data_IF_572502151923
#
_entry.id   IF_572502151923
#
_cell.length_a   1.000
_cell.length_b   1.000
_cell.length_c   1.000
_cell.angle_alpha   90.00
_cell.angle_beta   90.00
_cell.angle_gamma   90.00
#
_symmetry.space_group_name_H-M   'P 1'
#
loop_
_entity.id
_entity.type
_entity.pdbx_description
1 polymer ?
#
# COMPACT_ATOMS: atom_id res chain seq x y z
N UNK A 1 19.44 3.27 0.76
CA UNK A 1 18.42 3.80 0.06
C UNK A 1 18.02 3.05 -0.76
N UNK A 2 18.20 2.07 -1.66
CA UNK A 2 17.64 1.25 -3.05
C UNK A 2 17.01 -0.01 -1.90
N UNK A 3 17.64 -0.46 -1.36
CA UNK A 3 16.76 -1.57 -0.24
C UNK A 3 15.79 -1.38 0.57
N UNK A 4 16.02 -0.03 1.24
CA UNK A 4 14.71 0.67 1.94
C UNK A 4 13.68 0.97 1.02
N UNK A 5 13.79 1.19 -0.25
CA UNK A 5 12.51 1.82 -0.83
C UNK A 5 12.12 0.35 -2.15
N UNK A 6 12.76 -0.54 -2.33
CA UNK A 6 11.74 -1.60 -2.43
C UNK A 6 11.63 -2.57 -1.29
N UNK A 7 11.90 -2.58 -0.23
CA UNK A 7 10.79 -2.86 0.67
C UNK A 7 9.89 -2.15 0.91
N UNK A 8 10.09 -1.09 1.61
CA UNK A 8 8.12 -0.28 1.53
C UNK A 8 7.91 -0.38 0.74
N UNK A 9 7.87 -0.35 -0.75
CA UNK A 9 6.82 -0.51 -1.79
C UNK A 9 6.40 -2.37 -1.44
N UNK A 10 7.37 -3.26 -1.36
CA UNK A 10 6.32 -4.73 -1.30
C UNK A 10 5.85 -4.65 0.20
N UNK A 11 5.99 -4.10 1.12
CA UNK A 11 5.40 -3.91 2.17
C UNK A 11 3.92 -3.29 1.87
N UNK A 12 3.99 -2.38 1.24
CA UNK A 12 2.68 -1.70 0.81
C UNK A 12 1.61 -2.41 -0.31
N UNK A 13 2.17 -3.11 -1.20
CA UNK A 13 2.03 -4.07 -2.11
C UNK A 13 0.97 -5.54 -1.33
N UNK A 14 2.02 -5.71 -0.60
CA UNK A 14 1.81 -7.43 0.12
C UNK A 14 0.62 -7.23 1.02
N UNK A 15 0.68 -6.15 1.70
CA UNK A 15 -0.63 -5.43 2.65
C UNK A 15 -2.27 -4.95 2.26
N UNK A 16 -1.93 -4.22 0.59
CA UNK A 16 -2.90 -4.62 -0.40
C UNK A 16 -3.15 -4.99 -0.86
N UNK A 17 -2.49 -6.24 -0.83
CA UNK A 17 -2.93 -7.50 -1.94
C UNK A 17 -3.30 -8.94 -1.23
N UNK A 18 -2.93 -8.43 0.31
CA UNK A 18 -3.91 -9.29 1.38
C UNK A 18 -5.42 -9.29 1.43
N UNK A 19 -5.69 -7.94 0.85
CA UNK A 19 -7.13 -7.32 0.85
C UNK A 19 -8.08 -7.92 -0.25
N UNK A 20 -7.43 -8.80 -1.15
CA UNK A 20 -7.72 -9.15 -2.52
C UNK A 20 -8.37 -10.48 -2.13
N UNK A 21 -7.99 -10.94 -1.14
CA UNK A 21 -8.83 -12.54 -0.94
C UNK A 21 -10.55 -12.02 -0.13
N UNK A 22 -11.05 -12.86 -0.40
CA UNK A 22 -12.84 -12.54 0.02
C UNK A 22 -12.65 -13.16 1.08
N UNK A 23 -12.45 -12.07 2.39
CA UNK A 23 -13.16 -12.19 3.39
C UNK A 23 -14.25 -11.73 3.69
N UNK A 24 -15.65 -12.40 3.83
CA UNK A 24 -16.92 -11.92 3.77
C UNK A 24 -17.30 -11.02 4.49
N UNK A 25 -17.59 -10.07 4.62
CA UNK A 25 -18.18 -8.78 5.16
C UNK A 25 -19.50 -9.56 5.72
N UNK A 26 -19.65 -10.34 6.68
CA UNK A 26 -21.59 -10.81 7.02
C UNK A 26 -21.07 -10.98 8.77
N UNK A 27 -20.95 -10.45 9.34
CA UNK A 27 -21.97 -10.52 10.46
C UNK A 27 -21.19 -12.12 11.45
N UNK A 28 -21.05 -11.17 12.83
CA UNK A 28 -21.41 -11.65 14.44
C UNK A 28 -19.84 -12.78 14.47
N UNK A 29 -19.18 -12.45 15.22
CA UNK A 29 -19.17 -13.52 17.00
C UNK A 29 -17.66 -14.07 16.69
N UNK A 30 -16.98 -13.76 17.98
CA UNK A 30 -16.51 -14.64 18.65
C UNK A 30 -14.93 -14.84 18.21
N UNK A 31 -14.15 -15.08 18.82
CA UNK A 31 -12.58 -15.43 19.16
C UNK A 31 -11.27 -15.15 18.45
N UNK A 32 -10.17 -14.45 19.04
CA UNK A 32 -9.22 -14.17 18.75
C UNK A 32 -8.62 -14.87 17.57
N UNK A 33 -8.41 -15.26 15.86
CA UNK A 33 -7.61 -15.44 14.72
C UNK A 33 -6.69 -14.93 14.91
N UNK A 34 -5.67 -15.82 15.74
CA UNK A 34 -4.47 -15.16 15.48
C UNK A 34 -4.15 -15.56 14.12
N UNK A 35 -3.90 -14.84 13.55
CA UNK A 35 -3.55 -15.01 11.85
C UNK A 35 -1.96 -15.20 11.93
N UNK A 36 -1.73 -16.61 11.83
CA UNK A 36 0.02 -16.67 11.86
C UNK A 36 0.86 -15.85 11.03
N UNK A 37 1.62 -15.88 11.99
CA UNK A 37 2.52 -14.66 11.17
C UNK A 37 2.87 -15.32 9.71
N UNK A 38 2.67 -14.58 8.54
CA UNK A 38 3.34 -14.88 7.34
C UNK A 38 4.96 -14.84 7.66
N UNK A 39 5.51 -16.03 7.86
CA UNK A 39 7.10 -16.02 7.52
C UNK A 39 7.69 -15.14 6.66
N UNK A 40 7.68 -14.94 5.38
CA UNK A 40 7.61 -13.75 4.41
C UNK A 40 7.57 -12.41 5.01
N UNK A 41 6.33 -12.33 5.78
CA UNK A 41 6.23 -10.96 6.55
C UNK A 41 7.43 -10.54 7.86
N UNK A 42 7.26 -11.51 8.48
CA UNK A 42 8.03 -11.41 9.64
C UNK A 42 9.48 -10.90 8.87
N UNK A 43 10.03 -12.26 7.89
CA UNK A 43 11.09 -11.76 7.14
C UNK A 43 11.61 -10.56 6.86
N UNK A 44 10.59 -10.00 6.23
CA UNK A 44 10.07 -8.77 5.59
C UNK A 44 10.41 -7.67 6.36
N UNK A 45 9.62 -7.71 7.61
CA UNK A 45 9.78 -6.64 8.91
C UNK A 45 11.39 -6.36 9.44
N UNK A 46 11.46 -7.55 9.72
CA UNK A 46 12.56 -7.79 10.40
C UNK A 46 13.92 -7.31 9.64
N UNK A 47 13.96 -7.52 8.46
CA UNK A 47 14.94 -7.00 7.41
C UNK A 47 14.87 -4.99 7.08
N UNK A 48 13.46 -4.92 7.19
CA UNK A 48 13.17 -3.70 7.14
C UNK A 48 13.47 -2.64 8.51
N UNK A 49 13.31 -3.10 9.78
CA UNK A 49 14.13 -3.03 10.70
C UNK A 49 15.54 -2.71 11.01
N UNK A 50 16.09 -3.88 10.68
CA UNK A 50 17.33 -3.93 10.50
C UNK A 50 17.99 -3.04 9.87
N UNK A 51 17.40 -2.89 8.51
CA UNK A 51 17.87 -1.46 7.46
C UNK A 51 17.60 -0.06 8.23
N UNK A 52 16.24 0.23 8.84
CA UNK A 52 16.19 1.19 9.43
C UNK A 52 16.79 1.61 10.38
N UNK A 53 17.50 0.72 11.73
CA UNK A 53 18.18 1.03 12.59
C UNK A 53 19.74 1.07 11.91
N UNK A 54 20.25 0.38 10.97
CA UNK A 54 21.59 0.61 10.38
C UNK A 54 21.44 1.98 9.83
N UNK A 55 20.67 2.35 9.11
CA UNK A 55 20.94 3.81 8.19
C UNK A 55 20.34 4.90 9.59
N UNK A 56 19.36 4.81 10.32
CA UNK A 56 19.17 6.20 11.37
C UNK A 56 19.53 6.06 12.71
N UNK A 57 20.24 5.12 12.92
CA UNK A 57 20.56 4.84 14.33
C UNK A 57 19.34 4.36 15.30
N UNK A 58 18.47 4.43 15.02
CA UNK A 58 16.97 4.41 16.26
C UNK A 58 15.69 3.65 15.18
N UNK A 59 15.34 2.84 16.32
CA UNK A 59 13.86 2.28 15.81
C UNK A 59 12.76 3.12 15.58
N UNK A 60 12.59 4.13 15.83
CA UNK A 60 11.60 5.31 15.75
C UNK A 60 10.45 5.38 14.62
N UNK A 61 12.00 5.47 13.61
CA UNK A 61 10.97 5.70 12.35
C UNK A 61 10.23 3.88 11.93
N UNK A 62 10.81 2.74 12.26
CA UNK A 62 10.68 1.80 11.60
C UNK A 62 9.23 1.67 13.14
N UNK A 63 9.16 1.97 14.02
CA UNK A 63 8.05 1.86 14.71
C UNK A 63 6.48 2.57 14.55
N UNK A 64 7.04 4.25 13.73
CA UNK A 64 5.93 4.80 13.28
C UNK A 64 5.70 4.25 11.92
N UNK A 65 6.43 3.73 10.94
CA UNK A 65 5.78 2.76 10.32
C UNK A 65 5.14 1.99 10.41
N UNK A 66 5.42 0.91 10.92
CA UNK A 66 4.78 -0.55 11.31
C UNK A 66 3.14 0.44 12.16
N UNK A 67 2.98 1.12 12.79
CA UNK A 67 1.76 1.47 13.71
C UNK A 67 0.77 1.82 13.15
N UNK A 68 1.54 2.92 11.98
CA UNK A 68 1.25 3.66 10.76
C UNK A 68 -0.01 2.93 9.90
N UNK A 69 0.85 1.64 9.55
CA UNK A 69 -0.41 0.60 8.32
C UNK A 69 -1.64 0.55 8.72
N UNK A 70 -2.16 0.13 9.87
CA UNK A 70 -3.57 0.15 10.14
C UNK A 70 -4.21 1.04 9.86
N UNK A 71 -4.10 2.15 10.73
CA UNK A 71 -4.93 3.33 10.63
C UNK A 71 -4.98 4.33 9.02
N UNK A 72 -3.58 4.07 8.34
CA UNK A 72 -3.30 4.18 6.83
C UNK A 72 -4.19 3.53 5.76
N UNK A 73 -4.06 2.00 5.59
CA UNK A 73 -5.26 1.47 5.43
C UNK A 73 -6.81 1.72 6.00
N UNK A 74 -7.34 2.01 7.28
CA UNK A 74 -8.71 2.33 7.26
C UNK A 74 -8.99 3.62 7.02
N UNK A 75 -8.15 4.71 7.11
CA UNK A 75 -8.08 6.00 6.05
C UNK A 75 -8.48 5.66 4.51
N UNK A 76 -7.85 5.18 3.75
CA UNK A 76 -7.42 4.82 2.49
C UNK A 76 -9.00 4.16 2.03
N UNK A 77 -9.88 2.94 2.75
CA UNK A 77 -10.93 2.55 2.26
C UNK A 77 -11.61 3.48 2.59
N UNK A 78 -11.86 3.84 3.85
CA UNK A 78 -13.23 5.46 4.20
C UNK A 78 -13.05 6.37 3.28
N UNK A 79 -11.97 7.00 2.52
CA UNK A 79 -11.90 7.94 1.58
C UNK A 79 -12.53 7.94 0.48
N UNK A 80 -13.41 9.34 0.28
CA UNK A 80 -14.72 9.71 -0.31
C UNK A 80 -13.80 8.96 -1.75
N UNK A 81 -14.45 8.05 -2.43
CA UNK A 81 -14.26 7.66 -4.08
C UNK A 81 -13.96 6.79 -3.93
N UNK A 82 -12.99 6.26 -3.20
CA UNK A 82 -12.04 4.69 -2.94
C UNK A 82 -12.97 3.41 -3.06
N UNK A 83 -14.50 3.40 -2.14
CA UNK A 83 -15.23 2.63 -2.36
C UNK A 83 -15.87 2.61 -3.49
N UNK A 84 -16.46 3.08 -4.00
CA UNK A 84 -16.92 3.80 -5.54
C UNK A 84 -16.03 3.26 -6.64
N UNK A 85 -15.09 3.29 -6.33
CA UNK A 85 -13.87 3.10 -7.63
C UNK A 85 -13.43 1.34 -7.05
N UNK A 86 -13.42 1.31 -6.31
CA UNK A 86 -13.44 -0.54 -6.22
C UNK A 86 -14.64 -1.27 -6.40
N UNK A 87 -15.64 -0.66 -6.38
CA UNK A 87 -17.17 -1.47 -6.45
C UNK A 87 -17.14 -1.11 -8.06
N UNK A 88 -16.70 -0.11 -8.66
CA UNK A 88 -17.19 0.10 -10.31
C UNK A 88 -15.99 -0.84 -10.88
N UNK A 89 -14.76 -1.04 -10.16
CA UNK A 89 -13.78 -1.95 -11.13
C UNK A 89 -14.49 -3.16 -11.18
N UNK A 90 -14.93 -3.36 -10.23
CA UNK A 90 -15.31 -4.97 -9.86
C UNK A 90 -16.36 -5.40 -10.57
N UNK A 91 -17.60 -4.49 -11.11
CA UNK A 91 -18.74 -4.86 -11.71
C UNK A 91 -18.39 -4.56 -13.08
N UNK A 92 -18.06 -3.38 -13.47
CA UNK A 92 -17.64 -2.80 -14.47
C UNK A 92 -16.32 -2.99 -15.57
N UNK A 93 -15.14 -3.60 -15.04
CA UNK A 93 -14.04 -3.47 -15.04
C UNK A 93 -13.15 -4.16 -15.97
N UNK A 94 -14.39 -4.64 -16.94
CA UNK A 94 -14.02 -6.37 -17.50
C UNK A 94 -13.31 -6.08 -18.77
N UNK A 95 -13.29 -4.66 -19.52
CA UNK A 95 -12.65 -4.50 -20.94
C UNK A 95 -12.06 -3.17 -20.16
N UNK A 96 -10.25 -3.02 -21.49
CA UNK A 96 -9.33 -2.09 -20.98
C UNK A 96 -10.34 -0.45 -21.07
N UNK A 97 -10.81 -0.40 -21.86
CA UNK A 97 -11.86 0.61 -22.16
C UNK A 97 -12.61 1.57 -21.20
N UNK A 98 -13.48 -0.03 -20.18
CA UNK A 98 -13.95 0.27 -19.26
C UNK A 98 -13.42 0.52 -17.83
N UNK A 99 -12.06 0.19 -17.55
CA UNK A 99 -11.23 0.43 -16.53
C UNK A 99 -10.26 1.84 -17.12
N UNK A 100 -10.19 2.04 -18.31
CA UNK A 100 -9.66 3.66 -18.17
C UNK A 100 -10.54 4.74 -17.42
N UNK A 101 -11.86 4.16 -18.25
CA UNK A 101 -13.09 5.23 -17.92
C UNK A 101 -13.08 5.27 -16.28
N UNK A 102 -13.34 4.38 -15.63
CA UNK A 102 -13.20 4.36 -14.73
C UNK A 102 -12.12 5.21 -13.50
N UNK A 103 -11.46 4.46 -14.13
CA UNK A 103 -9.86 5.34 -13.19
C UNK A 103 -9.69 6.39 -13.31
N UNK A 104 -9.82 7.18 -14.88
CA UNK A 104 -10.06 8.71 -15.34
C UNK A 104 -10.79 9.41 -14.51
N UNK A 105 -12.14 8.62 -14.19
CA UNK A 105 -13.26 9.44 -13.36
C UNK A 105 -12.42 9.18 -11.73
N UNK A 106 -12.33 8.25 -11.35
CA UNK A 106 -11.76 7.97 -9.44
C UNK A 106 -10.24 8.65 -9.50
N UNK A 107 -9.40 8.77 -10.21
CA UNK A 107 -7.63 9.12 -10.11
C UNK A 107 -7.58 10.22 -9.17
N UNK A 108 -8.47 11.21 -9.28
CA UNK A 108 -8.48 12.13 -8.57
C UNK A 108 -8.83 12.02 -7.19
N UNK A 109 -9.86 11.05 -6.73
CA UNK A 109 -10.02 10.47 -5.42
C UNK A 109 -8.62 9.82 -4.57
N UNK A 110 -8.46 8.77 -5.78
CA UNK A 110 -7.39 7.99 -5.00
C UNK A 110 -6.14 8.66 -5.19
N UNK A 111 -5.49 9.81 -5.86
CA UNK A 111 -4.64 10.92 -5.83
C UNK A 111 -4.58 11.42 -4.00
N UNK A 112 -6.00 12.46 -3.78
CA UNK A 112 -6.58 12.63 -3.11
C UNK A 112 -5.94 11.47 -1.23
N UNK A 113 -6.40 10.37 -1.93
CA UNK A 113 -6.32 9.10 -0.66
C UNK A 113 -4.76 8.78 -0.21
N UNK A 114 -4.24 9.58 -0.91
CA UNK A 114 -2.00 9.28 -0.68
C UNK A 114 -2.27 9.99 0.74
N UNK A 115 -2.95 10.95 1.33
CA UNK A 115 -2.52 11.57 2.51
C UNK A 115 -2.62 11.00 3.36
N UNK A 116 -3.45 9.61 3.28
CA UNK A 116 -3.76 8.37 4.35
C UNK A 116 -2.37 7.42 5.06
N UNK A 117 -1.95 7.91 4.14
CA UNK A 117 0.07 7.46 4.05
C UNK A 117 0.84 8.35 4.23
N UNK A 118 0.90 9.60 4.87
CA UNK A 118 1.56 10.52 5.56
C UNK A 118 2.44 10.12 6.60
N UNK A 119 2.17 9.30 7.55
CA UNK A 119 2.56 8.69 8.49
C UNK A 119 3.44 7.53 8.32
N UNK A 120 3.51 6.88 7.13
CA UNK A 120 4.44 5.86 6.69
C UNK A 120 5.18 6.57 6.07
N UNK A 121 4.84 7.34 5.28
CA UNK A 121 5.99 8.48 4.66
C UNK A 121 6.82 9.00 5.39
N UNK A 122 6.52 9.63 7.05
CA UNK A 122 7.16 10.10 7.69
C UNK A 122 8.02 9.06 8.62
N UNK A 123 7.53 8.28 8.51
CA UNK A 123 8.31 6.45 9.17
C UNK A 123 8.87 6.64 8.35
N UNK A 124 9.50 6.37 7.33
CA UNK A 124 9.94 5.87 6.59
C UNK A 124 11.15 6.98 5.90
N UNK A 125 10.71 8.12 6.15
CA UNK A 125 11.81 9.26 6.13
C UNK A 125 12.36 9.20 7.44
N UNK A 126 12.33 9.09 8.75
CA UNK A 126 13.01 8.93 9.84
C UNK A 126 14.07 7.53 9.26
N UNK A 127 14.16 6.81 8.73
CA UNK A 127 14.77 5.55 8.20
C UNK A 127 15.72 6.07 7.46
N UNK A 128 15.89 7.02 6.75
CA UNK A 128 16.80 7.36 6.04
C UNK A 128 18.01 7.74 6.47
N UNK A 129 18.17 8.17 7.38
CA UNK A 129 19.41 9.12 8.13
C UNK A 129 19.76 9.92 7.49
N UNK A 130 18.87 10.57 6.27
CA UNK A 130 18.98 11.80 5.46
C UNK A 130 17.82 13.13 6.20
N UNK A 131 18.22 14.47 5.68
CA UNK A 131 17.42 15.32 6.37
C UNK A 131 15.75 14.78 6.34
N UNK A 132 14.92 15.09 7.09
CA UNK A 132 13.66 14.46 7.19
C UNK A 132 12.49 14.84 6.00
N UNK A 133 12.73 16.18 5.89
CA UNK A 133 11.82 17.56 4.82
C UNK A 133 12.19 16.45 3.59
N UNK A 134 13.50 16.55 3.01
CA UNK A 134 14.40 15.57 1.72
C UNK A 134 14.09 14.58 1.69
N UNK A 135 14.07 13.08 2.76
CA UNK A 135 13.32 12.31 2.45
C UNK A 135 11.99 12.44 2.33
N UNK A 136 10.70 13.01 3.08
CA UNK A 136 9.35 12.94 2.76
C UNK A 136 8.74 13.03 1.61
N UNK A 137 9.69 14.73 0.92
CA UNK A 137 9.32 14.50 -0.50
C UNK A 137 9.60 13.52 -1.44
N UNK A 138 10.87 12.74 -1.22
CA UNK A 138 11.22 11.78 -1.79
C UNK A 138 10.20 10.62 -2.29
N UNK A 139 9.99 10.02 -0.68
CA UNK A 139 9.11 9.08 -0.66
C UNK A 139 7.44 9.35 -1.23
N UNK A 140 7.04 10.89 -0.60
CA UNK A 140 5.93 11.46 -1.33
C UNK A 140 5.63 11.17 -2.92
N UNK A 141 6.53 11.51 -3.42
CA UNK A 141 6.84 11.38 -5.13
C UNK A 141 6.55 9.59 -5.70
N UNK A 142 7.23 9.36 -4.75
CA UNK A 142 6.91 7.86 -4.92
C UNK A 142 5.84 7.04 -4.70
N UNK A 143 5.24 7.92 -3.94
CA UNK A 143 3.56 6.98 -3.71
C UNK A 143 3.06 7.47 -4.93
N UNK A 144 3.35 8.93 -5.11
CA UNK A 144 2.48 9.66 -6.60
C UNK A 144 2.46 9.19 -7.51
N UNK A 145 3.87 8.40 -7.76
CA UNK A 145 4.23 7.87 -8.81
C UNK A 145 3.60 6.17 -9.53
N UNK A 146 3.78 5.68 -7.80
CA UNK A 146 3.44 4.48 -7.72
C UNK A 146 2.08 4.21 -7.94
N UNK A 147 0.83 5.38 -7.85
CA UNK A 147 -0.24 5.31 -7.79
C UNK A 147 -0.88 5.59 -9.55
N UNK A 148 0.10 6.26 -10.38
CA UNK A 148 -0.08 6.59 -11.61
C UNK A 148 0.26 5.81 -12.43
N UNK A 149 1.49 4.91 -12.08
CA UNK A 149 1.55 3.30 -12.70
C UNK A 149 0.43 2.26 -12.25
N UNK A 150 0.02 2.37 -11.24
CA UNK A 150 -1.18 1.69 -10.93
C UNK A 150 -2.35 1.85 -11.93
N UNK A 151 -2.82 3.14 -12.34
CA UNK A 151 -3.83 3.98 -13.12
C UNK A 151 -3.29 3.69 -14.26
N UNK A 152 -2.29 3.98 -14.89
CA UNK A 152 -1.35 3.62 -15.91
C UNK A 152 -2.25 2.71 -16.86
N UNK A 153 -2.63 3.29 -18.47
CA UNK A 153 -3.17 2.41 -19.39
C UNK A 153 -3.96 1.31 -18.88
N UNK A 154 -5.17 2.24 -18.39
CA UNK A 154 -6.24 1.11 -17.78
C UNK A 154 -5.75 0.18 -16.33
N UNK A 155 -5.12 0.53 -15.74
CA UNK A 155 -4.35 -0.40 -14.50
C UNK A 155 -3.92 -1.75 -15.15
N UNK A 156 -3.31 -1.69 -16.42
CA UNK A 156 -3.24 -3.17 -17.11
C UNK A 156 -2.19 -4.14 -16.41
N UNK A 157 -0.92 -3.22 -15.80
CA UNK A 157 -0.02 -3.61 -14.80
C UNK A 157 -0.97 -4.46 -13.41
N UNK A 158 -1.70 -4.32 -12.97
CA UNK A 158 -2.71 -4.71 -11.66
C UNK A 158 -2.96 -6.14 -12.45
N UNK A 159 -3.54 -6.24 -13.78
CA UNK A 159 -3.95 -7.37 -13.56
C UNK A 159 -3.03 -8.19 -14.42
N UNK A 160 -2.02 -7.86 -15.47
CA UNK A 160 -1.26 -8.66 -15.34
C UNK A 160 -0.01 -9.45 -14.08
N UNK A 161 -0.23 -8.52 -13.21
CA UNK A 161 0.26 -9.03 -11.82
C UNK A 161 -0.91 -9.89 -11.34
N UNK A 162 -1.79 -9.83 -10.97
CA UNK A 162 -2.76 -10.79 -10.49
C UNK A 162 -2.74 -12.19 -11.71
N UNK A 163 -3.14 -11.80 -12.93
CA UNK A 163 -2.82 -13.09 -13.89
C UNK A 163 -1.76 -13.94 -13.31
N UNK A 164 -0.42 -14.03 -13.32
CA UNK A 164 1.05 -14.32 -12.61
C UNK A 164 0.86 -15.09 -11.42
N UNK A 165 -0.35 -14.23 -10.43
CA UNK A 165 -0.41 -14.62 -8.93
C UNK A 165 -1.44 -16.42 -8.85
N UNK A 166 -2.62 -16.15 -10.01
CA UNK A 166 -3.69 -16.72 -9.89
C UNK A 166 -3.57 -18.17 -11.34
N UNK A 167 -2.29 -18.14 -11.57
CA UNK A 167 -1.70 -19.53 -12.65
C UNK A 167 -0.74 -20.20 -12.06
N UNK A 168 -1.27 -20.34 -10.82
CA UNK A 168 -0.63 -21.34 -9.88
C UNK A 168 -1.64 -22.11 -9.56
#
# INVERSE_FOLDING_TARGET
MIKLQSCLICLVVTLLGAQAAPTELTGEGSNGDSVAPNPYQELFLNEYRSACLQMSGSEAGYLKTVSAFRPATMCFVESEGVAEFMLAIRQNGSTKEARTAIIDRYFPALNRSLECFNDIVEGAAMCSGDDLSVSKEIYSKMMTNYLELLCKDGGQFVFDFQKRFTQK
#
